data_IF_093973710120
#
_entry.id   IF_093973710120
#
_cell.length_a   1.000
_cell.length_b   1.000
_cell.length_c   1.000
_cell.angle_alpha   90.00
_cell.angle_beta   90.00
_cell.angle_gamma   90.00
#
_symmetry.space_group_name_H-M   'P 1'
#
loop_
_entity.id
_entity.type
_entity.pdbx_description
1 polymer ?
#
# COMPACT_ATOMS: atom_id res chain seq x y z
N UNK A 1 4.00 6.63 19.15
CA UNK A 1 3.87 7.15 17.89
C UNK A 1 4.82 6.10 16.63
N UNK A 2 3.92 5.07 16.42
CA UNK A 2 4.23 4.50 15.59
C UNK A 2 3.58 4.10 13.96
N UNK A 3 2.55 4.37 14.12
CA UNK A 3 1.27 4.10 12.75
C UNK A 3 1.25 4.79 11.99
N UNK A 4 2.73 5.63 11.51
CA UNK A 4 2.66 5.96 10.39
C UNK A 4 3.61 5.03 8.86
N UNK A 5 4.17 4.30 9.69
CA UNK A 5 5.55 3.73 8.54
C UNK A 5 4.94 2.33 7.83
N UNK A 6 3.74 2.02 8.39
CA UNK A 6 3.09 1.02 8.16
C UNK A 6 2.35 1.07 6.48
N UNK A 7 1.35 2.19 6.31
CA UNK A 7 0.65 2.52 5.63
C UNK A 7 1.13 2.65 4.23
N UNK A 8 3.09 3.76 4.21
CA UNK A 8 3.18 4.31 3.34
C UNK A 8 4.16 2.84 3.23
N UNK A 9 4.88 1.78 3.82
CA UNK A 9 5.31 0.42 2.90
C UNK A 9 4.58 0.01 1.89
N UNK A 10 3.19 -0.41 1.97
CA UNK A 10 2.29 -1.23 1.27
C UNK A 10 1.56 -0.08 0.28
N UNK A 11 2.34 1.01 0.11
CA UNK A 11 1.56 2.03 -1.15
C UNK A 11 3.14 1.74 -2.10
N UNK A 12 4.02 1.76 -1.31
CA UNK A 12 5.40 1.40 -2.17
C UNK A 12 5.41 -0.31 -2.96
N UNK A 13 4.86 -0.57 -2.33
CA UNK A 13 4.77 -1.97 -2.80
C UNK A 13 3.30 -1.99 -4.09
N UNK A 14 2.70 -1.40 -3.93
CA UNK A 14 1.69 -1.75 -4.76
C UNK A 14 2.06 -0.69 -5.84
N UNK A 15 2.64 0.32 -6.08
CA UNK A 15 3.54 0.90 -7.01
C UNK A 15 4.20 0.43 -7.72
N UNK A 16 4.75 -0.31 -7.08
CA UNK A 16 6.07 -1.21 -7.76
C UNK A 16 5.53 -2.37 -8.63
N UNK A 17 4.35 -3.11 -8.14
CA UNK A 17 3.50 -3.78 -8.86
C UNK A 17 2.58 -3.50 -9.68
N UNK A 18 2.12 -2.43 -9.85
CA UNK A 18 1.18 -1.75 -10.64
C UNK A 18 2.22 -1.30 -11.98
N UNK A 19 3.47 -0.74 -11.49
CA UNK A 19 4.56 -0.32 -12.65
C UNK A 19 5.20 -1.81 -13.39
N UNK A 20 5.51 -2.88 -12.59
CA UNK A 20 6.29 -3.83 -12.87
C UNK A 20 4.60 -4.55 -14.26
N UNK A 21 3.51 -4.36 -13.52
CA UNK A 21 2.56 -5.23 -14.64
C UNK A 21 1.71 -4.46 -15.94
N UNK A 22 2.72 -2.85 -15.70
CA UNK A 22 2.03 -2.45 -16.88
C UNK A 22 3.53 -2.03 -17.81
N UNK A 23 4.59 -2.60 -17.34
CA UNK A 23 6.16 -2.88 -17.85
C UNK A 23 6.00 -4.29 -18.89
N UNK A 24 5.23 -5.43 -18.20
CA UNK A 24 4.69 -6.53 -18.70
C UNK A 24 3.52 -6.27 -19.40
N UNK A 25 2.64 -5.34 -19.53
CA UNK A 25 1.71 -5.49 -20.35
C UNK A 25 2.30 -4.80 -21.53
N UNK A 26 3.00 -3.87 -21.73
CA UNK A 26 3.80 -2.91 -22.79
C UNK A 26 4.60 -4.11 -23.24
N UNK A 27 5.15 -5.09 -22.93
CA UNK A 27 6.45 -6.06 -23.39
C UNK A 27 5.57 -7.39 -24.11
N UNK A 28 4.47 -7.70 -23.44
CA UNK A 28 3.42 -8.73 -23.62
C UNK A 28 2.59 -8.09 -25.16
N UNK A 29 2.09 -7.30 -24.90
CA UNK A 29 1.30 -6.05 -26.13
C UNK A 29 2.19 -6.26 -27.38
N UNK A 30 3.97 -5.82 -27.08
CA UNK A 30 4.09 -5.63 -28.89
C UNK A 30 4.81 -6.99 -28.75
N UNK A 31 4.64 -8.10 -27.97
CA UNK A 31 4.84 -9.48 -28.35
C UNK A 31 3.91 -10.09 -29.22
N UNK A 32 2.55 -10.18 -28.91
CA UNK A 32 1.80 -10.45 -29.71
C UNK A 32 1.24 -9.61 -31.01
N UNK A 33 1.49 -8.13 -30.91
CA UNK A 33 0.88 -7.40 -32.20
C UNK A 33 2.13 -8.14 -33.13
N UNK A 34 3.18 -8.57 -32.87
CA UNK A 34 4.42 -9.16 -34.36
C UNK A 34 4.46 -10.54 -34.25
N UNK A 35 3.46 -11.23 -33.39
CA UNK A 35 3.39 -12.79 -33.66
C UNK A 35 1.94 -12.96 -34.90
N UNK A 36 1.25 -11.52 -34.91
CA UNK A 36 0.20 -11.54 -36.28
C UNK A 36 0.91 -11.07 -37.46
N UNK A 37 1.95 -10.77 -37.59
CA UNK A 37 2.64 -10.55 -39.18
C UNK A 37 3.54 -11.91 -39.56
N UNK A 38 3.13 -12.63 -40.59
CA UNK A 38 4.09 -13.62 -41.02
C UNK A 38 4.73 -13.15 -42.82
N UNK A 39 5.58 -12.24 -42.13
CA UNK A 39 6.70 -12.09 -42.86
C UNK A 39 8.52 -12.49 -43.15
N UNK A 40 8.85 -13.31 -43.96
CA UNK A 40 9.62 -14.03 -44.10
C UNK A 40 11.58 -13.77 -43.73
N UNK A 41 11.76 -14.83 -43.80
CA UNK A 41 13.19 -15.20 -42.81
C UNK A 41 13.87 -14.23 -42.40
N UNK A 42 14.18 -13.39 -43.18
CA UNK A 42 15.56 -12.28 -42.90
C UNK A 42 14.55 -11.14 -42.02
N UNK A 43 13.69 -11.25 -41.34
CA UNK A 43 13.23 -10.27 -40.22
C UNK A 43 13.58 -11.06 -38.90
N UNK A 44 13.55 -12.52 -39.09
CA UNK A 44 14.05 -12.59 -37.34
C UNK A 44 15.12 -12.63 -37.13
N UNK A 45 15.93 -12.63 -37.95
CA UNK A 45 17.69 -12.10 -37.06
C UNK A 45 17.55 -10.34 -36.83
N UNK A 46 17.22 -9.58 -37.76
CA UNK A 46 16.79 -7.87 -37.25
C UNK A 46 16.46 -7.93 -36.04
N UNK A 47 15.40 -8.98 -35.67
CA UNK A 47 14.06 -8.74 -34.59
C UNK A 47 15.18 -9.10 -33.29
N UNK A 48 15.58 -10.42 -33.32
CA UNK A 48 16.77 -10.63 -32.24
C UNK A 48 18.21 -9.90 -32.14
N UNK A 49 18.50 -9.14 -33.15
CA UNK A 49 19.72 -7.98 -32.81
C UNK A 49 19.05 -7.02 -31.85
N UNK A 50 17.48 -6.42 -32.57
CA UNK A 50 16.79 -5.17 -31.64
C UNK A 50 16.08 -5.48 -30.24
N UNK A 51 15.83 -6.77 -30.15
CA UNK A 51 15.80 -6.95 -28.40
C UNK A 51 17.15 -7.03 -27.93
N UNK A 52 17.58 -7.85 -28.35
CA UNK A 52 19.56 -7.78 -27.62
C UNK A 52 19.84 -6.15 -27.04
N UNK A 53 19.68 -5.66 -28.00
CA UNK A 53 19.78 -4.25 -27.77
C UNK A 53 18.90 -3.31 -26.34
N UNK A 54 17.31 -3.58 -26.53
CA UNK A 54 16.40 -3.22 -25.67
C UNK A 54 16.77 -4.21 -24.35
N UNK A 55 17.32 -4.95 -24.48
CA UNK A 55 18.01 -5.92 -23.13
C UNK A 55 19.23 -4.95 -22.05
N UNK A 56 20.50 -4.65 -23.55
CA UNK A 56 21.36 -4.47 -23.03
C UNK A 56 21.26 -2.43 -22.68
N UNK A 57 19.89 -1.96 -22.83
CA UNK A 57 19.79 -0.52 -22.66
C UNK A 57 18.88 -1.16 -20.85
N UNK A 58 18.20 -1.86 -20.75
CA UNK A 58 17.28 -1.69 -19.67
C UNK A 58 18.57 -2.13 -18.55
N UNK A 59 19.29 -3.07 -18.73
CA UNK A 59 20.67 -3.10 -17.93
C UNK A 59 21.32 -2.19 -17.56
N UNK A 60 21.90 -1.55 -18.53
CA UNK A 60 22.18 0.13 -18.40
C UNK A 60 21.53 0.89 -17.34
N UNK A 61 20.62 1.07 -17.72
CA UNK A 61 19.69 1.90 -16.85
C UNK A 61 19.67 1.78 -15.44
N UNK A 62 19.36 0.12 -15.49
CA UNK A 62 19.10 -0.41 -14.28
C UNK A 62 20.85 -0.42 -13.40
N UNK A 63 21.60 -0.11 -13.84
CA UNK A 63 23.10 0.05 -12.92
C UNK A 63 23.48 1.20 -13.28
N UNK A 64 22.66 2.06 -13.54
CA UNK A 64 22.96 3.69 -13.58
C UNK A 64 22.31 3.78 -12.12
N UNK A 65 21.32 3.55 -12.24
CA UNK A 65 20.11 3.62 -11.00
C UNK A 65 20.81 2.94 -9.35
N UNK A 66 21.29 1.87 -9.67
CA UNK A 66 21.82 1.61 -8.44
C UNK A 66 23.29 1.88 -7.68
N UNK A 67 24.35 3.11 -9.07
CA UNK A 67 24.88 3.45 -8.61
C UNK A 67 24.58 4.99 -8.24
N UNK A 68 23.61 5.58 -8.59
CA UNK A 68 23.06 6.60 -7.90
C UNK A 68 22.77 6.40 -6.55
N UNK A 69 21.80 5.08 -6.64
CA UNK A 69 21.34 4.99 -4.91
C UNK A 69 22.71 5.03 -4.48
N UNK A 70 23.64 4.32 -4.42
CA UNK A 70 24.99 3.92 -3.66
C UNK A 70 25.38 5.26 -2.97
N UNK A 71 25.62 6.31 -4.56
CA UNK A 71 26.47 7.38 -4.17
C UNK A 71 25.60 8.53 -3.10
N UNK A 72 24.34 8.57 -3.56
CA UNK A 72 23.23 9.22 -2.14
C UNK A 72 23.24 8.58 -1.16
N UNK A 73 23.61 7.31 -0.90
CA UNK A 73 23.54 6.65 0.42
C UNK A 73 24.67 6.89 1.44
N UNK A 74 26.27 6.93 0.24
CA UNK A 74 27.20 7.72 0.82
C UNK A 74 27.33 9.04 1.40
N UNK A 75 26.79 9.86 0.34
CA UNK A 75 26.48 11.46 0.62
C UNK A 75 26.74 11.87 2.28
N UNK A 76 25.39 11.30 2.54
CA UNK A 76 24.72 11.89 4.16
C UNK A 76 25.52 10.42 5.22
N UNK A 77 25.93 9.52 4.86
CA UNK A 77 26.09 8.22 6.20
C UNK A 77 27.50 9.06 6.63
N UNK A 78 27.44 9.30 7.42
CA UNK A 78 28.05 9.52 9.22
C UNK A 78 28.21 8.80 9.60
N UNK A 79 29.64 7.62 9.61
CA UNK A 79 29.75 6.30 10.01
C UNK A 79 29.18 6.69 11.65
N UNK A 80 28.35 5.96 11.97
CA UNK A 80 28.16 5.75 13.91
C UNK A 80 29.74 5.40 14.12
N UNK A 81 30.19 5.88 14.83
CA UNK A 81 30.77 6.19 16.02
C UNK A 81 30.48 5.28 17.21
N UNK A 82 30.78 3.72 16.68
CA UNK A 82 29.92 2.65 18.44
C UNK A 82 30.80 2.96 19.76
N UNK A 83 30.66 3.51 20.23
CA UNK A 83 31.68 3.52 22.10
C UNK A 83 31.54 2.13 22.18
N UNK A 84 32.41 1.48 22.32
CA UNK A 84 32.63 -0.06 22.74
C UNK A 84 31.71 -1.11 21.68
N UNK A 85 32.55 -1.97 21.69
CA UNK A 85 32.22 -3.21 20.63
C UNK A 85 31.39 -4.03 20.37
N UNK A 86 30.27 -3.77 20.18
CA UNK A 86 29.07 -4.61 19.35
C UNK A 86 29.19 -5.44 18.09
N UNK A 87 28.97 -6.41 17.97
CA UNK A 87 29.04 -7.37 16.65
C UNK A 87 26.95 -7.35 16.34
N UNK A 88 26.44 -6.81 15.58
CA UNK A 88 25.21 -7.06 15.07
C UNK A 88 25.21 -8.11 14.05
N UNK A 89 24.60 -9.14 14.61
CA UNK A 89 23.88 -9.53 13.32
C UNK A 89 22.57 -9.10 12.54
N UNK A 90 23.06 -8.70 11.19
CA UNK A 90 22.07 -7.96 10.35
C UNK A 90 21.14 -8.87 9.87
N UNK A 91 19.57 -8.79 10.35
CA UNK A 91 18.97 -9.31 9.48
C UNK A 91 18.40 -8.07 8.48
N UNK A 92 18.29 -8.04 7.40
CA UNK A 92 17.87 -6.59 6.61
C UNK A 92 16.13 -7.08 6.83
N UNK A 93 15.60 -5.65 7.63
CA UNK A 93 14.46 -5.92 6.61
C UNK A 93 14.14 -4.31 6.44
N UNK A 94 13.80 -3.91 4.87
CA UNK A 94 14.01 -2.56 3.99
C UNK A 94 12.78 -1.97 4.42
N UNK A 95 13.05 -0.80 4.74
CA UNK A 95 12.54 0.54 5.11
C UNK A 95 12.48 1.25 4.12
N UNK A 96 10.87 1.62 3.57
CA UNK A 96 10.92 2.54 2.94
C UNK A 96 10.41 3.98 3.48
N UNK A 97 11.09 4.97 2.99
CA UNK A 97 10.98 6.27 3.39
C UNK A 97 9.71 7.07 2.76
N UNK A 98 8.75 7.76 3.09
CA UNK A 98 8.13 8.45 1.82
C UNK A 98 7.86 10.04 2.49
N UNK A 99 8.56 10.82 1.19
CA UNK A 99 8.84 11.86 1.47
C UNK A 99 7.99 12.24 -0.10
N UNK A 100 7.03 13.01 -0.52
CA UNK A 100 6.64 13.96 -0.91
C UNK A 100 5.21 13.15 -2.29
N UNK A 101 4.36 12.35 -1.42
CA UNK A 101 3.30 12.33 -2.13
C UNK A 101 2.51 13.98 -2.62
N UNK A 102 2.74 14.23 -3.72
CA UNK A 102 1.83 15.16 -4.13
C UNK A 102 0.20 14.75 -4.08
N UNK A 103 -0.36 15.62 -3.83
CA UNK A 103 -2.15 15.94 -3.72
C UNK A 103 -1.92 15.37 -5.39
N UNK A 104 -3.29 14.20 -5.58
CA UNK A 104 -3.57 13.46 -6.77
C UNK A 104 -4.52 14.23 -7.01
N UNK A 105 -4.46 14.50 -8.54
CA UNK A 105 -5.04 15.62 -9.59
C UNK A 105 -6.61 15.01 -9.53
N UNK A 106 -7.84 15.60 -9.55
CA UNK A 106 -8.96 15.53 -9.83
C UNK A 106 -8.92 14.70 -11.09
N UNK A 107 -9.99 13.49 -11.01
CA UNK A 107 -9.95 12.22 -11.91
C UNK A 107 -11.26 13.12 -12.91
N UNK A 108 -10.24 13.05 -13.91
CA UNK A 108 -10.80 14.11 -15.40
C UNK A 108 -11.66 12.82 -15.79
N UNK A 109 -11.90 11.71 -15.79
CA UNK A 109 -12.43 10.84 -16.34
C UNK A 109 -14.03 10.46 -15.98
N UNK A 110 -14.19 11.76 -14.72
CA UNK A 110 -15.74 11.52 -13.82
C UNK A 110 -15.96 10.21 -13.60
N UNK A 111 -15.00 9.33 -13.33
CA UNK A 111 -15.44 7.85 -12.72
C UNK A 111 -16.16 7.81 -11.57
N UNK A 112 -17.48 7.40 -11.90
CA UNK A 112 -18.36 7.60 -10.95
C UNK A 112 -17.64 6.69 -9.78
N UNK A 113 -17.37 6.98 -8.88
CA UNK A 113 -16.74 5.64 -7.67
C UNK A 113 -17.73 4.77 -7.31
N UNK A 114 -17.29 3.48 -7.59
CA UNK A 114 -18.50 2.66 -7.54
C UNK A 114 -19.24 2.97 -6.26
N UNK A 115 -20.45 3.07 -6.51
CA UNK A 115 -21.51 3.13 -5.65
C UNK A 115 -21.13 2.05 -4.45
N UNK A 116 -20.86 2.71 -3.05
CA UNK A 116 -20.36 1.66 -2.55
C UNK A 116 -21.80 1.00 -1.96
N UNK A 117 -21.70 0.10 -3.08
CA UNK A 117 -22.92 -1.26 -2.83
C UNK A 117 -22.27 -1.46 -1.34
N UNK A 118 -23.76 -1.62 -0.56
CA UNK A 118 -23.72 -2.14 0.82
C UNK A 118 -23.05 -4.05 0.61
N UNK A 119 -22.05 -4.34 1.25
CA UNK A 119 -21.72 -5.54 1.34
C UNK A 119 -23.29 -6.27 1.52
N UNK A 120 -23.85 -7.35 1.21
CA UNK A 120 -25.35 -7.87 1.50
C UNK A 120 -25.16 -8.45 2.75
N UNK A 121 -26.19 -8.03 3.42
CA UNK A 121 -26.41 -7.95 4.85
C UNK A 121 -25.58 -9.80 5.05
N UNK A 122 -25.13 -10.16 5.77
CA UNK A 122 -24.41 -11.44 6.27
C UNK A 122 -25.87 -12.07 7.37
N UNK A 123 -26.65 -12.94 6.92
CA UNK A 123 -27.54 -13.85 7.93
C UNK A 123 -26.85 -14.87 8.60
N UNK A 124 -27.11 -14.45 10.11
CA UNK A 124 -26.51 -15.36 10.81
C UNK A 124 -27.71 -15.56 11.92
N UNK A 125 -27.84 -17.01 12.15
CA UNK A 125 -29.36 -17.32 12.89
C UNK A 125 -30.34 -17.02 12.45
N UNK A 126 -30.99 -16.01 11.04
CA UNK A 126 -32.38 -15.70 10.71
C UNK A 126 -32.07 -14.87 10.68
N UNK A 127 -31.53 -13.64 11.17
CA UNK A 127 -31.02 -12.25 11.95
C UNK A 127 -30.23 -11.39 10.44
N UNK A 128 -30.21 -10.29 10.24
CA UNK A 128 -29.72 -9.87 9.23
C UNK A 128 -28.74 -8.99 10.34
N UNK A 129 -27.35 -9.66 10.43
CA UNK A 129 -26.13 -8.50 10.98
C UNK A 129 -25.17 -7.85 9.78
N UNK A 130 -24.99 -6.24 10.58
CA UNK A 130 -24.51 -6.00 9.68
C UNK A 130 -22.92 -5.93 10.62
N UNK A 131 -21.88 -5.76 9.20
CA UNK A 131 -20.56 -5.68 9.82
C UNK A 131 -20.37 -4.59 10.26
N UNK A 132 -19.63 -4.06 11.66
CA UNK A 132 -19.07 -2.80 12.17
C UNK A 132 -18.14 -2.22 11.46
N UNK A 133 -17.73 -1.12 11.05
CA UNK A 133 -16.85 -0.82 10.44
C UNK A 133 -15.76 0.32 11.24
N UNK A 134 -16.27 1.13 11.94
CA UNK A 134 -15.64 2.07 13.06
C UNK A 134 -15.98 2.01 14.47
N UNK A 135 -15.61 2.69 15.70
CA UNK A 135 -16.22 2.94 16.49
C UNK A 135 -16.35 4.75 16.29
N UNK A 136 -16.98 5.81 16.87
CA UNK A 136 -16.88 6.61 16.37
C UNK A 136 -16.81 7.33 17.64
N UNK A 137 -17.38 7.32 18.77
CA UNK A 137 -17.90 7.88 19.84
C UNK A 137 -18.37 7.08 21.41
N UNK A 138 -17.97 7.44 22.40
CA UNK A 138 -18.00 6.74 23.32
C UNK A 138 -18.98 7.28 24.08
N UNK A 139 -19.80 6.95 24.85
CA UNK A 139 -20.63 7.52 26.26
C UNK A 139 -21.29 6.66 27.13
N UNK A 140 -21.33 7.35 28.58
CA UNK A 140 -21.11 6.32 29.66
C UNK A 140 -21.21 5.03 29.39
N UNK A 141 -22.37 4.19 28.85
CA UNK A 141 -22.09 2.74 28.64
C UNK A 141 -22.79 2.81 27.53
N UNK A 142 -23.00 3.44 26.23
CA UNK A 142 -23.14 3.08 25.18
C UNK A 142 -22.13 3.73 24.03
N UNK A 143 -22.19 2.71 22.73
CA UNK A 143 -20.91 3.35 21.87
C UNK A 143 -21.69 3.76 20.50
N UNK A 144 -21.43 4.33 19.87
CA UNK A 144 -21.71 4.73 18.46
C UNK A 144 -20.87 3.89 17.81
N UNK A 145 -21.57 3.22 17.33
CA UNK A 145 -21.33 1.89 15.85
C UNK A 145 -20.97 2.82 14.42
N UNK A 146 -20.39 2.62 13.62
CA UNK A 146 -20.63 2.57 11.90
C UNK A 146 -20.73 1.56 11.55
N UNK A 147 -21.76 1.21 10.60
CA UNK A 147 -21.73 0.27 10.46
C UNK A 147 -21.48 0.38 8.77
N UNK A 148 -20.79 -0.87 8.05
CA UNK A 148 -20.44 -1.05 6.47
C UNK A 148 -21.49 0.18 5.79
N UNK A 149 -22.64 -0.50 5.91
CA UNK A 149 -23.83 0.41 5.01
C UNK A 149 -24.04 1.90 5.02
N UNK A 150 -23.13 2.45 6.29
CA UNK A 150 -23.35 3.64 6.46
C UNK A 150 -23.84 4.06 7.66
N UNK A 151 -24.94 3.60 8.17
CA UNK A 151 -26.27 3.58 9.15
C UNK A 151 -25.06 3.75 10.89
N UNK A 152 -25.90 4.33 11.20
CA UNK A 152 -25.11 4.65 12.51
C UNK A 152 -25.87 4.04 14.03
N UNK A 153 -25.16 3.19 14.99
CA UNK A 153 -26.33 2.95 15.87
C UNK A 153 -25.73 2.98 17.10
N UNK A 154 -26.24 3.33 18.15
CA UNK A 154 -25.86 3.27 19.77
C UNK A 154 -26.34 1.94 19.72
N UNK A 155 -25.18 1.49 20.41
CA UNK A 155 -24.97 0.01 20.98
C UNK A 155 -24.29 -0.33 22.27
N UNK A 156 -25.59 -0.81 23.32
CA UNK A 156 -24.68 -1.20 24.68
C UNK A 156 -23.02 -1.52 24.65
N UNK A 157 -22.48 -1.00 25.92
CA UNK A 157 -21.15 -0.95 25.70
C UNK A 157 -20.31 -2.95 26.35
N UNK A 158 -22.33 -3.51 26.87
CA UNK A 158 -21.58 -4.79 26.89
C UNK A 158 -21.49 -5.83 26.10
N UNK A 159 -22.53 -5.84 25.06
CA UNK A 159 -22.74 -6.24 23.98
C UNK A 159 -21.50 -6.19 22.58
N UNK A 160 -21.18 -5.16 22.72
CA UNK A 160 -19.61 -4.88 22.03
C UNK A 160 -18.62 -5.12 22.66
N UNK A 161 -18.34 -5.47 23.97
CA UNK A 161 -17.29 -6.27 24.53
C UNK A 161 -17.17 -7.66 24.56
N UNK A 162 -18.80 -7.96 24.39
CA UNK A 162 -18.43 -9.81 23.88
C UNK A 162 -18.31 -9.85 22.58
N UNK A 163 -18.71 -9.15 21.40
CA UNK A 163 -18.82 -9.47 20.47
C UNK A 163 -17.79 -9.05 19.88
N UNK A 164 -17.18 -7.61 20.32
CA UNK A 164 -15.83 -6.88 19.34
C UNK A 164 -14.87 -6.49 20.19
N UNK A 165 -14.28 -7.69 21.32
CA UNK A 165 -13.05 -6.98 22.09
C UNK A 165 -12.31 -6.00 21.10
N UNK A 166 -11.76 -6.55 20.14
CA UNK A 166 -10.62 -6.02 19.26
C UNK A 166 -10.66 -4.87 18.82
N UNK A 167 -11.76 -4.20 18.15
CA UNK A 167 -11.83 -3.32 17.96
C UNK A 167 -12.14 -2.16 18.85
N UNK A 168 -12.82 -2.43 20.25
CA UNK A 168 -12.48 -1.41 21.48
C UNK A 168 -10.90 -1.26 21.98
N UNK A 169 -9.82 -2.44 22.08
CA UNK A 169 -9.21 -2.16 22.42
C UNK A 169 -8.06 -0.92 21.43
N UNK A 170 -8.90 -1.31 19.90
CA UNK A 170 -8.25 -0.37 19.06
C UNK A 170 -8.28 1.09 19.34
N UNK A 171 -9.52 1.24 19.71
CA UNK A 171 -10.04 2.39 19.66
C UNK A 171 -9.86 3.38 20.35
N UNK A 172 -9.92 2.20 22.05
CA UNK A 172 -9.05 2.71 23.69
C UNK A 172 -7.27 3.59 23.19
N UNK A 173 -6.69 2.71 22.41
CA UNK A 173 -5.51 3.11 21.84
C UNK A 173 -5.04 4.19 20.80
N UNK A 174 -6.01 4.65 20.17
CA UNK A 174 -6.30 5.82 19.67
C UNK A 174 -6.40 6.76 20.61
N UNK A 175 -7.41 6.51 21.19
CA UNK A 175 -7.94 7.41 21.95
C UNK A 175 -6.70 8.41 22.85
N UNK A 176 -5.93 7.50 23.40
CA UNK A 176 -4.25 7.94 24.37
C UNK A 176 -3.70 8.44 23.58
N UNK A 177 -3.23 8.60 22.13
CA UNK A 177 -2.87 8.94 21.51
C UNK A 177 -3.23 10.81 21.06
N UNK A 178 -4.61 10.41 21.01
CA UNK A 178 -5.29 11.74 20.93
C UNK A 178 -5.45 12.68 22.01
N UNK A 179 -5.24 12.35 23.15
CA UNK A 179 -5.42 12.62 24.60
C UNK A 179 -4.12 13.89 24.83
N UNK A 180 -3.05 13.03 24.46
CA UNK A 180 -1.60 13.66 24.69
C UNK A 180 -1.45 14.63 23.72
N UNK A 181 -2.05 14.51 22.24
CA UNK A 181 -2.01 15.61 21.37
C UNK A 181 -3.03 17.27 22.01
N UNK A 182 -3.90 17.27 22.88
CA UNK A 182 -4.32 18.17 23.27
C UNK A 182 -3.88 18.98 24.56
N UNK A 183 -2.75 18.36 24.88
CA UNK A 183 -2.14 19.24 26.43
C UNK A 183 -1.11 19.86 25.60
N UNK A 184 -0.64 20.34 24.47
CA UNK A 184 -0.18 21.22 23.95
C UNK A 184 -0.57 22.03 23.56
#
# INVERSE_FOLDING_TARGET
>A
MLCGTALKFWQTVCINRAAEIMVWGLVMGTMIAEVASPTSEATSTAFIEDRAAIRDCVLDALSLTRARMADVFDQDHKPIQPKGQAWLKVAIHPVVSIMHLKQAHEDDFKREKPSKASAPPVIVNGHEEHEVDRILQVKANELLLRRKNGDQTWEPLDNVREDIPEMLKAYQRGQRRRRILRRE
#
